data_IF_688312712004
#
_entry.id   IF_688312712004
#
_cell.length_a   1.000
_cell.length_b   1.000
_cell.length_c   1.000
_cell.angle_alpha   90.00
_cell.angle_beta   90.00
_cell.angle_gamma   90.00
#
_symmetry.space_group_name_H-M   'P 1'
#
loop_
_entity.id
_entity.type
_entity.pdbx_description
1 polymer ?
#
# COMPACT_ATOMS: atom_id res chain seq x y z
N UNK A 1 84.93 -14.52 6.80
CA UNK A 1 83.65 -14.08 5.79
C UNK A 1 82.31 -13.79 6.34
N UNK A 2 82.14 -12.54 5.91
CA UNK A 2 81.01 -12.21 6.86
C UNK A 2 79.36 -12.45 5.72
N UNK A 3 78.22 -12.50 6.78
CA UNK A 3 76.84 -12.06 6.14
C UNK A 3 75.95 -12.46 7.97
N UNK A 4 75.68 -10.85 8.54
CA UNK A 4 74.76 -10.19 7.77
C UNK A 4 72.87 -10.95 7.65
N UNK A 5 72.01 -10.77 7.91
CA UNK A 5 71.05 -10.02 9.15
C UNK A 5 69.94 -10.19 9.40
N UNK A 6 68.81 -9.37 10.36
CA UNK A 6 67.82 -10.10 10.92
C UNK A 6 66.35 -10.45 10.41
N UNK A 7 65.90 -11.53 10.60
CA UNK A 7 64.39 -11.55 9.91
C UNK A 7 63.43 -10.59 11.26
N UNK A 8 62.95 -9.59 9.75
CA UNK A 8 61.72 -9.09 9.83
C UNK A 8 60.49 -9.01 8.77
N UNK A 9 59.62 -9.23 9.06
CA UNK A 9 58.41 -8.96 8.39
C UNK A 9 57.68 -9.97 8.02
N UNK A 10 56.64 -11.13 8.92
CA UNK A 10 55.42 -11.38 7.94
C UNK A 10 54.21 -10.92 8.84
N UNK A 11 54.02 -9.06 8.88
CA UNK A 11 52.77 -8.75 9.21
C UNK A 11 52.35 -7.87 8.62
N UNK A 12 52.39 -8.58 6.79
CA UNK A 12 51.81 -7.91 5.35
C UNK A 12 50.44 -9.00 4.69
N UNK A 13 50.15 -9.89 5.49
CA UNK A 13 49.20 -11.03 4.83
C UNK A 13 48.26 -10.65 5.07
N UNK A 14 47.73 -10.26 6.79
CA UNK A 14 45.67 -10.36 7.32
C UNK A 14 45.52 -9.71 6.75
N UNK A 15 46.32 -7.72 7.01
CA UNK A 15 45.87 -6.63 7.08
C UNK A 15 45.17 -6.32 5.06
N UNK A 16 45.55 -7.05 4.14
CA UNK A 16 45.21 -6.61 2.90
C UNK A 16 43.77 -7.49 2.59
N UNK A 17 43.71 -8.84 3.35
CA UNK A 17 42.43 -9.60 3.19
C UNK A 17 41.19 -9.42 4.24
N UNK A 18 41.44 -8.40 5.37
CA UNK A 18 40.51 -7.69 5.71
C UNK A 18 39.98 -6.68 5.45
N UNK A 19 41.24 -5.31 4.28
CA UNK A 19 40.57 -4.48 3.75
C UNK A 19 39.17 -4.83 2.39
N UNK A 20 39.87 -5.81 2.06
CA UNK A 20 38.86 -6.61 0.54
C UNK A 20 37.60 -6.67 1.15
N UNK A 21 37.28 -7.41 2.51
CA UNK A 21 36.22 -8.36 3.26
C UNK A 21 35.54 -6.25 3.62
N UNK A 22 36.29 -5.83 4.25
CA UNK A 22 35.53 -4.47 4.70
C UNK A 22 35.28 -3.71 3.56
N UNK A 23 35.67 -3.45 2.09
CA UNK A 23 35.39 -3.03 1.07
C UNK A 23 33.68 -3.49 0.42
N UNK A 24 34.17 -5.03 0.73
CA UNK A 24 33.09 -5.82 0.09
C UNK A 24 31.56 -5.78 0.78
N UNK A 25 31.88 -5.35 2.15
CA UNK A 25 30.88 -5.47 3.64
C UNK A 25 30.74 -3.60 3.81
N UNK A 26 31.86 -3.04 3.09
CA UNK A 26 30.85 -1.84 3.43
C UNK A 26 29.01 -1.18 3.73
N UNK A 27 29.25 0.08 4.35
CA UNK A 27 28.04 0.17 5.23
C UNK A 27 26.95 0.65 3.89
N UNK A 28 26.20 -0.16 3.16
CA UNK A 28 25.68 0.19 2.12
C UNK A 28 24.87 -1.06 1.31
N UNK A 29 25.72 -1.83 1.42
CA UNK A 29 25.58 -3.66 0.70
C UNK A 29 24.03 -4.07 1.50
N UNK A 30 23.84 -3.76 2.76
CA UNK A 30 22.16 -3.72 3.28
C UNK A 30 21.59 -2.80 3.57
N UNK A 31 21.79 -1.43 3.07
CA UNK A 31 20.60 -0.58 3.21
C UNK A 31 19.57 -1.15 2.47
N UNK A 32 18.74 -1.98 2.57
CA UNK A 32 17.29 -2.20 2.37
C UNK A 32 16.45 -1.07 2.47
N UNK A 33 16.04 -0.01 1.54
CA UNK A 33 15.79 1.45 2.25
C UNK A 33 14.19 0.48 2.05
N UNK A 34 13.37 -0.14 2.84
CA UNK A 34 11.86 -0.04 2.88
C UNK A 34 11.31 1.24 2.24
N UNK A 35 10.18 1.09 0.44
CA UNK A 35 9.94 2.63 0.46
C UNK A 35 8.87 2.43 1.12
N UNK A 36 8.99 3.20 2.59
CA UNK A 36 8.52 4.16 3.66
C UNK A 36 7.84 4.96 3.59
N UNK A 37 7.13 5.18 2.46
CA UNK A 37 6.62 7.23 2.70
C UNK A 37 5.04 6.62 2.01
N UNK A 38 5.07 6.27 3.06
CA UNK A 38 3.18 5.74 2.20
C UNK A 38 2.30 7.02 2.50
N UNK A 39 1.92 7.07 0.68
CA UNK A 39 0.84 7.91 0.68
C UNK A 39 -0.53 7.80 0.93
N UNK A 40 -1.68 8.39 1.18
CA UNK A 40 -2.94 8.15 1.35
C UNK A 40 -3.70 8.78 0.40
N UNK A 41 -4.57 8.98 -0.42
CA UNK A 41 -5.19 9.91 -1.02
C UNK A 41 -6.54 9.54 -1.72
N UNK A 42 -7.23 10.34 -1.59
CA UNK A 42 -8.75 10.33 -1.86
C UNK A 42 -8.73 10.68 -3.83
N UNK A 43 -9.01 9.69 -4.32
CA UNK A 43 -9.10 9.83 -5.57
C UNK A 43 -10.66 9.72 -6.08
N UNK A 44 -11.46 11.25 -6.44
CA UNK A 44 -12.88 11.66 -7.06
C UNK A 44 -13.09 11.19 -7.93
N UNK A 45 -12.22 10.55 -9.48
CA UNK A 45 -12.74 10.41 -10.46
C UNK A 45 -11.55 8.60 -10.77
N UNK A 46 -13.04 7.91 -10.04
CA UNK A 46 -11.83 6.51 -9.84
C UNK A 46 -11.68 5.84 -11.29
N UNK A 47 -11.76 6.03 -12.73
CA UNK A 47 -11.82 6.01 -14.17
C UNK A 47 -10.16 5.29 -14.49
N UNK A 48 -9.89 4.45 -15.02
CA UNK A 48 -8.45 3.94 -15.09
C UNK A 48 -7.93 3.40 -13.55
N UNK A 49 -8.91 3.07 -12.70
CA UNK A 49 -8.48 2.36 -11.66
C UNK A 49 -9.06 0.72 -11.93
N UNK A 50 -8.54 -0.50 -12.37
CA UNK A 50 -8.48 -1.76 -12.45
C UNK A 50 -8.25 -2.99 -11.38
N UNK A 51 -8.80 -3.87 -11.40
CA UNK A 51 -8.27 -5.29 -11.30
C UNK A 51 -8.31 -6.07 -12.55
N UNK A 52 -7.33 -6.81 -12.32
CA UNK A 52 -7.35 -8.06 -13.54
C UNK A 52 -7.08 -9.36 -12.70
N UNK A 53 -8.08 -10.00 -12.98
CA UNK A 53 -7.86 -11.28 -12.36
C UNK A 53 -7.09 -12.86 -12.75
N UNK A 54 -6.86 -12.23 -14.11
CA UNK A 54 -6.08 -13.20 -15.00
C UNK A 54 -4.58 -13.13 -14.26
N UNK A 55 -3.53 -12.52 -14.04
CA UNK A 55 -2.70 -11.85 -13.69
C UNK A 55 -2.65 -11.45 -12.17
N UNK A 56 -3.97 -11.53 -11.54
CA UNK A 56 -4.21 -10.90 -10.35
C UNK A 56 -3.35 -9.54 -10.01
N UNK A 57 -3.64 -8.17 -10.82
CA UNK A 57 -2.74 -7.17 -10.70
C UNK A 57 -4.45 -6.22 -10.72
N UNK A 58 -3.96 -5.15 -9.51
CA UNK A 58 -4.15 -3.84 -9.21
C UNK A 58 -3.92 -3.00 -9.84
N UNK A 59 -4.07 -2.23 -10.77
CA UNK A 59 -3.66 -1.07 -11.83
C UNK A 59 -4.63 0.78 -11.17
N UNK A 60 -4.09 1.01 -10.32
CA UNK A 60 -4.55 2.57 -9.65
C UNK A 60 -4.20 3.68 -11.17
N UNK A 61 -5.46 4.42 -11.59
CA UNK A 61 -5.14 5.43 -12.65
C UNK A 61 -4.06 6.93 -12.30
N UNK A 62 -4.74 7.64 -12.68
CA UNK A 62 -4.01 8.89 -12.53
C UNK A 62 -5.00 9.42 -10.80
N UNK A 63 -4.73 9.91 -9.71
CA UNK A 63 -5.13 10.29 -8.39
C UNK A 63 -4.98 11.81 -8.47
N UNK A 64 -5.77 12.09 -7.51
CA UNK A 64 -5.85 14.15 -7.77
C UNK A 64 -6.82 14.54 -8.64
N UNK A 65 -7.51 13.57 -9.74
CA UNK A 65 -8.19 14.41 -10.20
C UNK A 65 -9.67 15.31 -9.75
N UNK A 66 -9.84 16.59 -9.98
CA UNK A 66 -10.47 17.34 -9.63
C UNK A 66 -12.06 16.54 -10.36
N UNK A 67 -13.43 16.35 -10.01
CA UNK A 67 -14.73 16.25 -10.63
C UNK A 67 -15.37 17.42 -11.10
N UNK A 68 -15.68 18.16 -12.21
CA UNK A 68 -15.97 19.16 -12.39
C UNK A 68 -17.26 19.41 -13.16
N UNK A 69 -17.79 19.93 -12.29
CA UNK A 69 -19.87 19.95 -13.11
C UNK A 69 -19.84 21.66 -13.83
N UNK A 70 -20.34 21.82 -15.00
CA UNK A 70 -20.52 22.96 -14.98
C UNK A 70 -21.57 23.78 -14.99
N UNK A 71 -22.32 22.80 -14.34
CA UNK A 71 -23.55 23.79 -13.84
C UNK A 71 -23.87 23.48 -12.27
N UNK A 72 -24.20 24.39 -11.34
CA UNK A 72 -24.64 24.37 -10.27
C UNK A 72 -26.29 23.82 -9.95
N UNK A 73 -26.13 22.46 -9.42
CA UNK A 73 -27.33 22.11 -8.70
C UNK A 73 -27.45 21.79 -7.43
N UNK A 74 -28.94 22.13 -6.70
CA UNK A 74 -29.12 22.15 -5.56
C UNK A 74 -29.50 20.55 -5.04
N UNK A 75 -29.22 19.20 -6.17
CA UNK A 75 -30.03 18.20 -5.40
C UNK A 75 -28.84 17.78 -5.19
N UNK A 76 -28.70 16.70 -4.53
CA UNK A 76 -27.70 15.69 -3.78
C UNK A 76 -27.28 14.46 -5.20
N UNK A 77 -26.04 14.87 -5.02
CA UNK A 77 -25.10 14.30 -5.80
C UNK A 77 -24.61 12.65 -5.25
N UNK A 78 -24.33 11.39 -5.41
CA UNK A 78 -23.52 10.71 -5.24
C UNK A 78 -22.32 10.22 -5.96
N UNK A 79 -21.11 10.81 -5.30
CA UNK A 79 -20.14 10.39 -5.58
C UNK A 79 -18.99 9.24 -5.89
N UNK A 80 -18.76 8.85 -6.60
CA UNK A 80 -18.06 7.33 -6.17
C UNK A 80 -16.19 7.99 -6.42
N UNK A 81 -15.68 7.49 -4.97
CA UNK A 81 -14.50 7.79 -4.60
C UNK A 81 -13.74 6.51 -4.47
N UNK A 82 -12.24 6.57 -4.56
CA UNK A 82 -11.38 5.32 -4.01
C UNK A 82 -10.12 6.04 -2.79
N UNK A 83 -10.10 5.31 -2.02
CA UNK A 83 -8.92 5.96 -0.96
C UNK A 83 -7.86 4.93 -1.89
N UNK A 84 -7.00 5.34 -1.95
CA UNK A 84 -5.64 5.05 -2.90
C UNK A 84 -4.56 5.09 -1.79
N UNK A 85 -3.67 4.13 -1.83
CA UNK A 85 -2.64 3.84 -0.91
C UNK A 85 -0.96 3.96 -2.11
N UNK A 86 -0.35 4.55 -1.66
CA UNK A 86 1.58 4.61 -2.46
C UNK A 86 2.23 4.13 -1.54
N UNK A 87 3.43 3.83 -1.95
CA UNK A 87 5.13 3.71 -1.52
C UNK A 87 4.31 3.27 -0.12
N UNK A 88 3.89 1.80 -0.06
CA UNK A 88 3.76 1.16 1.58
C UNK A 88 4.21 -0.27 0.99
N UNK A 89 5.06 -0.96 2.10
CA UNK A 89 5.37 -2.14 1.82
C UNK A 89 4.68 -2.64 2.99
N UNK A 90 4.74 -4.89 2.92
CA UNK A 90 3.84 -5.15 4.24
C UNK A 90 2.77 -5.01 4.88
N UNK A 91 1.88 -4.23 3.95
CA UNK A 91 0.42 -3.58 4.26
C UNK A 91 -0.61 -4.89 5.06
N UNK A 92 -0.07 -5.11 6.43
CA UNK A 92 -1.25 -5.77 7.18
C UNK A 92 -2.26 -5.19 7.91
N UNK A 93 -2.93 -3.96 7.16
CA UNK A 93 -4.14 -3.09 7.27
C UNK A 93 -3.98 -1.56 7.67
N UNK A 94 -4.88 -1.05 7.82
CA UNK A 94 -5.05 0.37 7.49
C UNK A 94 -6.25 1.21 8.21
N UNK A 95 -5.92 2.33 8.55
CA UNK A 95 -7.16 3.09 9.34
C UNK A 95 -6.80 4.25 9.27
N UNK A 96 -8.32 5.31 8.72
CA UNK A 96 -8.36 6.57 8.18
C UNK A 96 -9.25 7.64 8.94
N UNK A 97 -9.27 8.87 9.31
CA UNK A 97 -9.62 9.29 9.57
C UNK A 97 -10.13 10.99 8.52
N UNK A 98 -10.90 11.07 7.96
CA UNK A 98 -11.63 11.80 7.20
C UNK A 98 -12.60 13.14 8.11
N UNK A 99 -12.37 14.25 7.66
CA UNK A 99 -12.50 15.35 8.29
C UNK A 99 -13.44 16.37 7.16
N UNK A 100 -14.93 16.56 7.34
CA UNK A 100 -15.56 17.13 6.09
C UNK A 100 -16.36 17.96 6.46
N UNK A 101 -17.08 19.00 5.77
CA UNK A 101 -18.50 19.45 6.27
C UNK A 101 -19.41 18.71 5.36
N UNK A 102 -20.38 18.09 6.83
CA UNK A 102 -21.55 17.52 6.70
C UNK A 102 -22.25 17.65 5.39
N UNK A 103 -22.64 19.02 5.86
CA UNK A 103 -23.97 19.69 4.85
C UNK A 103 -23.37 19.76 3.49
N UNK A 104 -21.87 19.72 2.95
CA UNK A 104 -21.36 19.61 1.71
C UNK A 104 -20.90 18.65 0.87
N UNK A 105 -20.08 17.73 1.54
CA UNK A 105 -20.12 16.34 1.46
C UNK A 105 -20.16 15.00 2.43
N UNK A 106 -20.46 13.96 2.77
CA UNK A 106 -20.23 13.44 3.30
C UNK A 106 -20.47 11.90 3.12
N UNK A 107 -19.21 11.00 3.88
CA UNK A 107 -19.50 9.88 3.32
C UNK A 107 -20.45 8.78 3.28
N UNK A 108 -20.52 8.03 2.32
CA UNK A 108 -21.92 7.29 2.57
C UNK A 108 -22.31 6.13 3.38
N UNK A 109 -20.71 5.37 2.78
CA UNK A 109 -20.21 3.83 3.14
C UNK A 109 -18.89 3.52 2.91
N UNK A 110 -18.60 2.54 3.11
CA UNK A 110 -17.34 1.77 2.62
C UNK A 110 -17.60 0.83 2.21
N UNK A 111 -16.52 0.45 0.86
CA UNK A 111 -16.29 -0.77 0.72
C UNK A 111 -15.12 -1.48 0.54
N UNK A 112 -14.39 -2.36 1.23
CA UNK A 112 -12.42 -2.57 1.65
C UNK A 112 -12.56 -3.95 0.21
N UNK A 113 -13.28 -4.10 -0.83
CA UNK A 113 -13.08 -5.45 -1.67
C UNK A 113 -13.94 -5.02 -2.10
N UNK A 114 -13.71 -3.54 -3.54
CA UNK A 114 -14.48 -3.05 -4.16
C UNK A 114 -14.42 -4.15 -6.02
N UNK A 115 -13.34 -4.98 -5.72
CA UNK A 115 -13.35 -5.44 -7.08
C UNK A 115 -13.96 -7.37 -6.86
N UNK A 116 -14.16 -7.63 -7.57
CA UNK A 116 -14.55 -8.94 -7.73
C UNK A 116 -13.28 -9.99 -8.52
N UNK A 117 -12.68 -11.15 -7.74
CA UNK A 117 -11.62 -12.18 -8.58
C UNK A 117 -13.04 -13.20 -9.20
N UNK A 118 -12.92 -13.15 -10.70
CA UNK A 118 -14.06 -14.07 -11.22
C UNK A 118 -12.96 -15.71 -11.15
N UNK A 119 -11.95 -15.98 -11.34
CA UNK A 119 -11.17 -16.93 -11.05
C UNK A 119 -11.53 -17.62 -9.78
N UNK A 120 -11.31 -17.23 -8.46
CA UNK A 120 -11.69 -17.82 -7.33
C UNK A 120 -13.03 -17.55 -6.68
N UNK A 121 -14.03 -16.42 -7.23
CA UNK A 121 -15.32 -15.77 -7.05
C UNK A 121 -15.18 -15.37 -5.58
N UNK A 122 -13.96 -14.33 -5.39
CA UNK A 122 -13.55 -13.63 -4.02
C UNK A 122 -14.10 -12.53 -4.14
N UNK A 123 -14.36 -10.85 -3.01
CA UNK A 123 -13.88 -10.15 -3.19
C UNK A 123 -12.74 -9.59 -2.80
N UNK A 124 -12.23 -8.76 -3.54
CA UNK A 124 -10.64 -8.51 -3.78
C UNK A 124 -10.92 -6.78 -3.71
N UNK A 125 -9.83 -6.32 -3.04
CA UNK A 125 -9.15 -4.87 -2.32
C UNK A 125 -7.44 -5.16 -2.33
N UNK A 126 -7.11 -3.86 -2.26
CA UNK A 126 -5.80 -3.72 -2.27
C UNK A 126 -5.27 -5.13 -0.59
N UNK A 127 -5.73 -4.55 0.24
CA UNK A 127 -5.76 -5.03 2.01
C UNK A 127 -5.64 -7.13 1.69
N UNK A 128 -6.26 -7.28 0.34
CA UNK A 128 -6.22 -8.81 -0.02
C UNK A 128 -5.71 -9.36 -1.41
N UNK A 129 -5.12 -8.35 -2.10
CA UNK A 129 -4.81 -8.62 -2.79
C UNK A 129 -3.88 -9.93 -2.97
N UNK A 130 -2.59 -10.15 -2.91
CA UNK A 130 -2.46 -11.17 -2.38
C UNK A 130 -2.77 -12.65 -2.01
N UNK A 131 -2.49 -14.14 -3.05
CA UNK A 131 -3.44 -14.98 -3.04
C UNK A 131 -2.37 -15.88 -1.72
N UNK A 132 -3.16 -16.23 -0.63
CA UNK A 132 -1.88 -17.36 0.01
C UNK A 132 -1.48 -18.63 -0.67
N UNK A 133 -0.22 -18.75 -0.76
CA UNK A 133 0.21 -19.78 -1.20
C UNK A 133 -0.13 -20.77 -0.52
N UNK A 134 -0.20 -21.47 0.48
CA UNK A 134 -1.21 -22.35 1.00
C UNK A 134 -2.55 -22.66 0.99
N UNK A 135 -3.73 -21.67 0.86
CA UNK A 135 -4.75 -22.15 1.03
C UNK A 135 -5.18 -22.03 -0.52
N UNK A 136 -4.73 -21.15 -1.67
CA UNK A 136 -4.45 -21.07 -2.81
C UNK A 136 -5.52 -20.12 -3.22
N UNK A 137 -5.99 -18.82 -2.45
CA UNK A 137 -6.95 -17.83 -2.15
C UNK A 137 -6.95 -16.62 -1.76
N UNK A 138 -7.38 -15.56 -1.82
CA UNK A 138 -7.39 -14.67 -0.96
C UNK A 138 -7.76 -14.58 0.24
N UNK A 139 -7.34 -13.84 1.33
CA UNK A 139 -7.33 -13.87 2.35
C UNK A 139 -8.93 -12.99 2.35
N UNK A 140 -9.71 -13.09 3.51
CA UNK A 140 -10.96 -12.38 3.67
C UNK A 140 -10.18 -11.01 4.60
N UNK A 141 -11.09 -10.08 3.98
CA UNK A 141 -10.92 -8.60 5.23
C UNK A 141 -12.31 -8.51 5.89
N UNK A 142 -11.50 -7.69 7.10
CA UNK A 142 -12.74 -7.27 8.32
C UNK A 142 -12.60 -5.43 8.01
N UNK A 143 -13.52 -4.77 7.79
CA UNK A 143 -13.75 -3.93 7.69
C UNK A 143 -14.99 -3.24 8.59
N UNK A 144 -14.17 -1.81 9.22
CA UNK A 144 -14.52 -0.96 10.50
C UNK A 144 -14.92 0.14 9.85
N UNK A 145 -16.18 0.65 10.17
CA UNK A 145 -16.20 2.49 10.00
C UNK A 145 -17.10 2.90 10.85
N UNK A 146 -17.13 4.14 11.16
CA UNK A 146 -18.44 4.65 11.71
C UNK A 146 -18.37 6.14 11.31
N UNK A 147 -19.40 6.10 10.56
CA UNK A 147 -19.63 7.54 9.86
C UNK A 147 -20.78 8.29 10.75
N UNK A 148 -21.02 8.89 11.20
CA UNK A 148 -22.11 9.76 12.03
C UNK A 148 -23.16 10.15 11.08
N UNK A 149 -24.27 10.06 10.99
CA UNK A 149 -25.68 10.61 10.22
C UNK A 149 -25.34 12.37 9.62
N UNK A 150 -26.03 12.50 8.67
CA UNK A 150 -26.23 13.97 8.27
C UNK A 150 -26.19 14.92 9.19
N UNK A 151 -25.98 16.40 9.74
CA UNK A 151 -26.12 17.10 10.42
C UNK A 151 -27.67 17.52 9.43
N UNK A 152 -28.94 17.71 10.88
CA UNK A 152 -30.21 18.56 10.13
C UNK A 152 -29.86 19.85 10.36
N UNK A 153 -29.25 20.69 10.15
CA UNK A 153 -29.02 22.00 10.86
C UNK A 153 -28.81 23.32 9.66
N UNK A 154 -28.02 22.85 8.28
CA UNK A 154 -27.58 23.49 7.11
C UNK A 154 -26.56 24.57 7.78
N UNK A 155 -26.26 24.26 8.65
CA UNK A 155 -24.81 25.48 9.12
C UNK A 155 -23.43 25.04 8.90
N UNK A 156 -23.09 23.77 7.67
CA UNK A 156 -21.86 23.52 7.52
C UNK A 156 -21.18 23.00 8.85
N UNK A 157 -21.98 22.27 9.95
CA UNK A 157 -21.55 21.38 10.44
C UNK A 157 -19.92 20.51 10.50
N UNK A 158 -19.02 20.32 10.79
CA UNK A 158 -18.02 20.13 10.35
C UNK A 158 -18.40 18.65 11.33
N UNK A 159 -17.81 17.42 10.37
CA UNK A 159 -17.76 16.07 11.34
C UNK A 159 -16.96 15.04 10.52
N UNK A 160 -16.59 14.19 11.84
CA UNK A 160 -15.45 13.03 11.59
C UNK A 160 -16.01 11.79 10.92
N UNK A 161 -15.42 10.92 9.94
CA UNK A 161 -15.52 9.76 9.95
C UNK A 161 -14.59 8.74 10.02
N UNK A 162 -14.68 7.57 10.79
CA UNK A 162 -13.06 6.56 10.74
C UNK A 162 -13.55 5.51 9.77
N UNK A 163 -12.63 5.55 8.78
CA UNK A 163 -12.54 3.66 8.75
C UNK A 163 -11.50 3.20 8.60
N UNK A 164 -11.72 1.50 8.30
CA UNK A 164 -10.32 1.09 8.63
C UNK A 164 -10.51 0.06 8.05
N UNK A 165 -9.55 -1.00 7.44
CA UNK A 165 -9.63 -2.71 7.35
C UNK A 165 -8.51 -3.32 7.61
N UNK A 166 -7.91 -4.91 7.60
CA UNK A 166 -7.38 -5.70 7.88
C UNK A 166 -7.64 -6.75 6.94
N UNK A 167 -6.98 -7.45 6.68
CA UNK A 167 -6.99 -8.85 5.71
C UNK A 167 -6.95 -9.67 7.58
N UNK A 168 -7.95 -11.11 7.62
CA UNK A 168 -8.09 -12.13 8.30
C UNK A 168 -6.78 -12.93 8.25
N UNK A 169 -6.49 -13.21 9.54
CA UNK A 169 -5.00 -14.61 9.13
C UNK A 169 -4.18 -14.15 9.78
N UNK A 170 -3.24 -15.42 9.42
CA UNK A 170 -1.41 -15.22 10.25
C UNK A 170 -0.79 -14.76 9.12
N UNK A 171 -0.47 -13.11 9.64
CA UNK A 171 0.40 -12.12 9.17
C UNK A 171 1.89 -12.42 8.70
N UNK A 172 2.31 -12.47 7.27
CA UNK A 172 3.65 -12.96 7.06
C UNK A 172 3.95 -11.76 5.69
N UNK A 173 5.30 -11.43 5.26
CA UNK A 173 5.47 -10.73 4.46
C UNK A 173 4.94 -11.56 3.00
N UNK A 174 4.85 -12.44 2.68
CA UNK A 174 4.01 -12.97 1.04
C UNK A 174 2.55 -12.88 0.95
N UNK A 175 2.33 -12.85 2.58
CA UNK A 175 0.46 -12.19 2.19
C UNK A 175 -0.03 -10.65 2.96
N UNK A 176 1.26 -9.89 2.45
CA UNK A 176 1.49 -8.32 3.01
C UNK A 176 1.32 -7.88 1.27
N UNK A 177 0.32 -7.09 0.88
CA UNK A 177 0.70 -6.18 -0.29
C UNK A 177 1.67 -5.48 -0.14
N UNK A 178 2.50 -5.31 -1.05
CA UNK A 178 3.27 -3.88 -1.41
C UNK A 178 3.12 -3.22 -2.31
N UNK A 179 3.12 -1.62 -2.83
CA UNK A 179 2.74 -1.22 -3.73
C UNK A 179 3.81 0.02 -3.70
N UNK A 180 4.95 0.59 -4.92
CA UNK A 180 5.28 -0.48 -5.62
C UNK A 180 5.79 -2.18 -5.13
N UNK A 181 6.07 -2.75 -5.78
CA UNK A 181 6.90 -3.74 -5.27
C UNK A 181 7.74 -3.57 -4.73
N UNK A 182 8.85 -4.35 -3.43
CA UNK A 182 9.92 -4.49 -3.01
C UNK A 182 10.70 -4.85 -4.05
N UNK A 183 12.07 -4.34 -4.02
CA UNK A 183 12.97 -4.94 -4.65
C UNK A 183 13.40 -6.09 -4.57
N UNK A 184 13.50 -6.97 -4.17
CA UNK A 184 12.86 -8.65 -4.37
C UNK A 184 11.66 -9.08 -3.61
N UNK A 185 10.74 -9.39 -4.30
CA UNK A 185 9.63 -9.43 -3.39
C UNK A 185 9.40 -11.06 -2.86
N UNK A 186 8.91 -11.12 -1.52
CA UNK A 186 8.75 -12.33 -1.47
C UNK A 186 7.87 -13.15 -1.74
N UNK A 187 7.07 -13.02 -2.80
CA UNK A 187 6.15 -13.56 -3.66
C UNK A 187 5.59 -12.71 -5.04
N UNK A 188 5.37 -14.03 -6.08
CA UNK A 188 4.86 -13.25 -7.11
C UNK A 188 3.41 -13.95 -7.20
N UNK A 189 2.37 -13.68 -6.41
CA UNK A 189 1.31 -13.86 -6.34
C UNK A 189 0.52 -12.75 -6.94
N UNK A 190 0.87 -11.42 -6.84
CA UNK A 190 -0.09 -10.47 -7.20
C UNK A 190 0.93 -9.33 -7.84
N UNK A 191 0.52 -8.18 -8.57
CA UNK A 191 1.28 -7.06 -8.64
C UNK A 191 0.37 -5.57 -8.60
N UNK A 192 1.07 -4.94 -8.29
CA UNK A 192 0.46 -3.11 -7.45
C UNK A 192 1.62 -2.13 -8.10
N UNK A 193 1.63 -2.17 -9.41
CA UNK A 193 2.66 -1.65 -9.35
C UNK A 193 2.82 0.23 -9.45
N UNK A 194 0.83 0.40 -9.30
CA UNK A 194 0.48 1.73 -9.62
C UNK A 194 0.12 2.57 -8.29
N UNK A 195 -0.11 2.11 -7.57
CA UNK A 195 -0.87 1.85 -6.24
C UNK A 195 -1.76 0.87 -5.97
N UNK A 196 -2.64 0.89 -4.30
CA UNK A 196 -3.67 -0.04 -4.35
C UNK A 196 -4.65 1.02 -3.65
N UNK A 197 -5.98 0.11 -4.14
CA UNK A 197 -7.07 0.55 -3.93
C UNK A 197 -7.72 0.14 -2.23
N UNK A 198 -7.47 0.58 -1.24
CA UNK A 198 -8.14 0.40 0.14
C UNK A 198 -9.22 0.55 0.37
N UNK A 199 -10.18 1.08 -0.38
CA UNK A 199 -11.65 0.90 -0.39
C UNK A 199 -12.49 2.09 -1.40
N UNK A 200 -13.64 1.46 -1.86
CA UNK A 200 -14.28 2.19 -2.62
C UNK A 200 -15.55 3.06 -1.41
N UNK A 201 -15.99 4.04 -2.03
CA UNK A 201 -16.24 5.52 -0.87
C UNK A 201 -17.64 6.13 -1.15
#
# INVERSE_FOLDING_TARGET
MPMNAPIRIALSGVALTAVAAAVFLGPGHFASQAVQNPTISLDMVPSGTTYDETTNTMTVGSTENCLTSATANTVTHLHQAHLVIHDVEDLVGWQVRLNYIGDKMRLQGQNAVPFTDNTTLQPVGFTNLPIDAVTQVHRDVTAAQNIPPAPADNTNTPQTALLGASYVGAESFATSPDTPAKPVPDDSSYSAPSGGVLSFL
#
